data_IF_636642100964
#
_entry.id   IF_636642100964
#
_cell.length_a   1.000
_cell.length_b   1.000
_cell.length_c   1.000
_cell.angle_alpha   90.00
_cell.angle_beta   90.00
_cell.angle_gamma   90.00
#
_symmetry.space_group_name_H-M   'P 1'
#
loop_
_entity.id
_entity.type
_entity.pdbx_description
1 polymer ?
#
# COMPACT_ATOMS: atom_id res chain seq x y z
N UNK A 1 4.71 16.67 -6.52
CA UNK A 1 5.25 15.76 -6.78
C UNK A 1 4.24 14.60 -6.42
N UNK A 2 4.18 13.49 -7.08
CA UNK A 2 2.88 12.99 -7.09
C UNK A 2 3.63 11.21 -6.01
N UNK A 3 2.54 10.82 -5.33
CA UNK A 3 2.40 9.98 -4.69
C UNK A 3 1.78 8.37 -5.26
N UNK A 4 2.97 7.28 -5.40
CA UNK A 4 2.39 6.08 -5.58
C UNK A 4 2.62 4.87 -4.54
N UNK A 5 1.56 4.59 -3.47
CA UNK A 5 1.38 3.66 -2.77
C UNK A 5 0.47 2.36 -2.70
N UNK A 6 0.97 1.12 -1.74
CA UNK A 6 0.08 0.30 -1.44
C UNK A 6 -0.24 0.56 0.01
N UNK A 7 -1.21 -0.05 0.18
CA UNK A 7 -1.66 -0.19 1.50
C UNK A 7 -2.13 -1.52 2.01
N UNK A 8 -1.60 -1.67 3.13
CA UNK A 8 -1.11 -3.25 3.50
C UNK A 8 -1.96 -3.36 5.28
N UNK A 9 -3.03 -4.20 5.36
CA UNK A 9 -3.92 -4.17 6.83
C UNK A 9 -3.41 -6.20 7.80
N UNK A 10 -2.98 -6.00 8.76
CA UNK A 10 -3.52 -7.06 9.23
C UNK A 10 -4.19 -6.60 10.33
N UNK A 11 -5.63 -7.59 10.60
CA UNK A 11 -6.64 -7.68 11.47
C UNK A 11 -6.92 -9.33 11.45
N UNK A 12 -6.61 -9.82 12.29
CA UNK A 12 -6.46 -11.25 13.00
C UNK A 12 -8.32 -11.62 12.66
N UNK A 13 -8.71 -10.51 13.08
CA UNK A 13 -10.54 -10.73 13.39
C UNK A 13 -11.21 -10.32 12.11
N UNK A 14 -11.08 -9.65 10.89
CA UNK A 14 -11.43 -9.14 9.70
C UNK A 14 -10.77 -10.36 8.65
N UNK A 15 -11.75 -10.22 8.09
CA UNK A 15 -12.28 -11.24 6.46
C UNK A 15 -11.15 -10.55 5.29
N UNK A 16 -10.18 -11.44 4.88
CA UNK A 16 -9.38 -11.38 4.11
C UNK A 16 -10.12 -12.35 2.78
N UNK A 17 -9.09 -12.37 1.91
CA UNK A 17 -9.56 -13.14 0.11
C UNK A 17 -9.00 -14.40 -0.05
N UNK A 18 -8.12 -14.72 1.24
CA UNK A 18 -7.36 -16.34 1.35
C UNK A 18 -7.44 -16.75 2.12
N UNK A 19 -7.66 -18.39 1.93
CA UNK A 19 -8.22 -19.14 2.76
C UNK A 19 -6.80 -19.96 3.52
N UNK A 20 -5.61 -18.67 3.50
CA UNK A 20 -4.64 -19.53 4.55
C UNK A 20 -4.80 -18.78 6.42
N UNK A 21 -4.63 -20.30 6.93
CA UNK A 21 -5.09 -19.68 7.79
C UNK A 21 -3.65 -19.29 8.86
N UNK A 22 -2.59 -19.46 8.65
CA UNK A 22 -1.39 -18.58 9.18
C UNK A 22 -1.39 -17.09 8.90
N UNK A 23 -1.57 -16.10 9.68
CA UNK A 23 -0.93 -14.44 9.24
C UNK A 23 0.17 -14.35 9.04
N UNK A 24 1.32 -15.07 9.27
CA UNK A 24 2.08 -14.75 9.31
C UNK A 24 3.13 -15.27 7.77
N UNK A 25 2.24 -16.06 7.20
CA UNK A 25 2.52 -16.80 6.15
C UNK A 25 1.79 -15.99 4.88
N UNK A 26 0.51 -15.22 5.26
CA UNK A 26 -0.19 -14.30 4.26
C UNK A 26 0.19 -13.03 4.33
N UNK A 27 1.09 -12.46 5.40
CA UNK A 27 1.68 -10.93 5.73
C UNK A 27 2.56 -11.43 5.22
N UNK A 28 3.83 -11.72 4.83
CA UNK A 28 4.62 -12.16 4.80
C UNK A 28 4.73 -12.57 2.76
N UNK A 29 3.43 -12.75 2.24
CA UNK A 29 3.31 -13.19 0.94
C UNK A 29 2.89 -11.40 0.41
N UNK A 30 1.92 -11.15 1.33
CA UNK A 30 1.55 -9.63 1.09
C UNK A 30 3.03 -8.33 0.91
N UNK A 31 3.78 -8.25 1.59
CA UNK A 31 4.99 -7.75 1.97
C UNK A 31 6.10 -8.23 0.35
N UNK A 32 5.88 -9.29 0.03
CA UNK A 32 6.40 -9.70 -1.36
C UNK A 32 6.11 -9.15 -2.31
N UNK A 33 4.50 -9.22 -2.84
CA UNK A 33 3.37 -8.37 -3.37
C UNK A 33 4.16 -7.19 -3.48
N UNK A 34 4.37 -6.28 -2.61
CA UNK A 34 4.74 -5.02 -2.40
C UNK A 34 5.50 -4.38 -2.69
N UNK A 35 6.95 -5.10 -2.63
CA UNK A 35 8.02 -5.04 -2.64
C UNK A 35 8.37 -5.10 -4.39
N UNK A 36 7.25 -6.08 -5.44
CA UNK A 36 7.47 -5.84 -6.28
C UNK A 36 6.25 -4.42 -7.21
N UNK A 37 5.56 -4.86 -6.31
CA UNK A 37 4.35 -3.74 -6.90
C UNK A 37 5.18 -2.35 -6.44
N UNK A 38 5.74 -1.66 -5.63
CA UNK A 38 6.19 -0.63 -5.85
C UNK A 38 7.70 -0.40 -6.01
N UNK A 39 8.64 -1.33 -6.59
CA UNK A 39 9.68 -1.52 -6.83
C UNK A 39 9.18 -1.11 -8.52
N UNK A 40 8.89 -1.68 -9.02
CA UNK A 40 8.26 -1.78 -10.81
C UNK A 40 7.42 -0.13 -10.59
N UNK A 41 6.82 0.45 -9.97
CA UNK A 41 6.39 1.74 -9.84
C UNK A 41 7.55 2.25 -9.99
N UNK A 42 8.43 2.09 -8.78
CA UNK A 42 9.49 3.45 -9.13
C UNK A 42 10.61 3.37 -9.75
N UNK A 43 10.55 2.63 -10.63
CA UNK A 43 11.82 2.06 -11.90
C UNK A 43 10.49 2.96 -12.91
N UNK A 44 9.36 2.65 -13.21
CA UNK A 44 8.82 3.95 -14.62
C UNK A 44 8.72 4.78 -14.17
N UNK A 45 8.80 5.18 -12.29
CA UNK A 45 8.30 6.77 -12.35
C UNK A 45 9.37 7.13 -11.30
N UNK A 46 10.45 7.33 -11.85
CA UNK A 46 11.31 7.48 -10.69
C UNK A 46 11.22 8.86 -10.16
N UNK A 47 10.74 10.09 -11.08
CA UNK A 47 10.31 11.12 -10.61
C UNK A 47 9.10 11.49 -9.05
N UNK A 48 8.34 10.27 -9.21
CA UNK A 48 7.31 10.11 -8.32
C UNK A 48 7.89 9.32 -6.77
N UNK A 49 7.03 9.80 -5.82
CA UNK A 49 7.90 8.78 -4.51
C UNK A 49 7.25 7.63 -4.41
N UNK A 50 7.29 6.60 -3.75
CA UNK A 50 6.24 5.49 -3.68
C UNK A 50 6.97 5.14 -1.83
N UNK A 51 5.47 4.60 -1.44
CA UNK A 51 5.23 4.18 -0.11
C UNK A 51 4.52 3.10 0.51
N UNK A 52 4.50 2.53 1.49
CA UNK A 52 3.90 1.21 1.86
C UNK A 52 3.76 2.16 2.88
N UNK A 53 2.10 2.01 3.28
CA UNK A 53 1.27 2.24 4.30
C UNK A 53 0.61 0.75 5.14
N UNK A 54 0.97 0.52 6.15
CA UNK A 54 0.83 -0.26 6.80
C UNK A 54 0.00 0.02 8.62
N UNK A 55 -0.47 -0.57 9.12
CA UNK A 55 -0.73 -1.49 10.12
C UNK A 55 -0.37 -2.12 11.21
N UNK A 56 1.13 -2.49 11.32
CA UNK A 56 1.62 -3.50 11.66
C UNK A 56 3.96 -3.61 11.16
N UNK A 57 4.16 -3.28 12.49
CA UNK A 57 5.99 -3.79 11.76
C UNK A 57 6.12 -5.15 10.97
N UNK A 58 6.43 -4.58 9.77
CA UNK A 58 7.42 -5.45 9.64
C UNK A 58 8.96 -5.59 10.02
N UNK A 59 9.43 -6.97 9.39
CA UNK A 59 11.00 -7.25 9.93
C UNK A 59 12.01 -6.40 8.87
N UNK A 60 13.02 -6.49 9.97
CA UNK A 60 14.34 -5.17 9.50
C UNK A 60 14.75 -5.83 8.18
N UNK A 61 14.70 -6.90 7.72
CA UNK A 61 15.10 -7.57 6.11
C UNK A 61 14.09 -6.57 5.08
N UNK A 62 12.86 -6.55 5.59
CA UNK A 62 12.13 -6.17 4.26
C UNK A 62 11.93 -4.37 4.35
N UNK A 63 12.37 -4.42 5.56
CA UNK A 63 12.64 -2.81 5.78
C UNK A 63 13.77 -1.89 5.36
N UNK A 64 15.12 -2.97 5.49
CA UNK A 64 16.02 -2.89 4.33
C UNK A 64 16.21 -2.44 3.10
N UNK A 65 15.06 -3.54 2.38
CA UNK A 65 14.75 -3.64 0.86
C UNK A 65 13.90 -2.53 0.62
N UNK A 66 13.17 -1.92 1.34
CA UNK A 66 12.21 -0.87 1.20
C UNK A 66 12.87 0.46 1.05
N UNK A 67 13.96 0.53 1.87
CA UNK A 67 14.46 1.74 1.47
C UNK A 67 16.14 1.85 0.70
N UNK A 68 16.53 0.34 0.87
CA UNK A 68 17.20 0.32 -0.74
C UNK A 68 17.16 0.56 -1.73
N UNK A 69 15.53 1.06 -1.67
CA UNK A 69 14.49 1.07 -3.46
C UNK A 69 14.04 2.54 -3.14
N UNK A 70 14.55 2.95 -2.12
CA UNK A 70 14.11 4.37 -2.06
C UNK A 70 12.49 4.74 -1.61
N UNK A 71 11.86 3.57 -1.16
CA UNK A 71 10.51 3.09 -0.88
C UNK A 71 10.36 4.03 0.49
N UNK A 72 9.39 4.83 0.82
CA UNK A 72 9.13 5.08 2.60
C UNK A 72 8.01 4.09 3.10
N UNK A 73 8.34 3.98 4.38
CA UNK A 73 7.12 3.52 4.86
C UNK A 73 6.41 3.98 6.22
N UNK A 74 5.00 3.94 6.15
CA UNK A 74 4.79 4.70 7.44
C UNK A 74 3.89 3.84 7.99
N UNK A 75 3.70 3.39 9.42
CA UNK A 75 2.86 2.89 10.01
C UNK A 75 1.99 3.44 10.74
N UNK A 76 0.38 3.26 10.50
CA UNK A 76 -0.34 3.83 10.74
C UNK A 76 -1.61 3.15 10.92
N UNK A 77 -2.27 3.48 12.26
CA UNK A 77 -3.18 2.96 13.31
C UNK A 77 -4.69 2.89 12.52
N UNK A 78 -5.10 1.90 11.61
CA UNK A 78 -6.12 1.55 11.12
C UNK A 78 -7.35 1.37 11.59
N UNK A 79 -7.63 2.69 12.62
CA UNK A 79 -8.80 2.92 13.22
C UNK A 79 -10.26 3.45 13.15
N UNK A 80 -10.06 3.86 11.70
CA UNK A 80 -11.17 4.51 11.54
C UNK A 80 -11.98 3.42 10.18
N UNK A 81 -13.10 3.98 9.50
CA UNK A 81 -13.77 3.31 8.41
C UNK A 81 -13.93 2.25 8.96
N UNK A 82 -14.71 1.82 9.60
CA UNK A 82 -14.68 0.91 10.85
C UNK A 82 -16.06 -0.28 9.58
N UNK A 83 -15.70 -1.20 9.44
CA UNK A 83 -16.84 -2.23 8.65
C UNK A 83 -17.12 -3.89 9.54
N UNK A 84 -18.13 -3.62 9.43
CA UNK A 84 -18.65 -5.55 10.10
C UNK A 84 -17.51 -6.42 9.72
N UNK A 85 -17.53 -7.53 10.83
CA UNK A 85 -16.37 -8.57 10.38
C UNK A 85 -17.30 -9.77 10.28
N UNK A 86 -18.89 -9.51 9.67
CA UNK A 86 -19.15 -10.27 9.06
C UNK A 86 -19.88 -10.14 7.42
N UNK A 87 -18.92 -8.94 7.17
CA UNK A 87 -18.55 -8.93 5.66
C UNK A 87 -17.29 -9.81 4.85
N UNK A 88 -17.58 -10.10 4.21
CA UNK A 88 -16.39 -10.81 3.27
C UNK A 88 -15.69 -9.88 2.49
N UNK A 89 -14.16 -9.60 2.75
CA UNK A 89 -13.33 -8.77 2.18
C UNK A 89 -13.52 -7.55 2.99
N UNK A 90 -13.57 -7.20 4.50
CA UNK A 90 -13.72 -6.11 5.57
C UNK A 90 -12.40 -5.77 5.63
N UNK A 91 -11.34 -6.35 5.58
CA UNK A 91 -9.98 -6.21 5.56
C UNK A 91 -9.58 -5.36 3.95
N UNK A 92 -10.43 -5.59 3.32
CA UNK A 92 -10.03 -4.32 1.92
C UNK A 92 -10.69 -2.93 2.11
N UNK A 93 -11.34 -2.61 2.81
CA UNK A 93 -12.00 -1.31 3.45
C UNK A 93 -10.75 -0.75 4.15
N UNK A 94 -9.58 -1.46 4.68
CA UNK A 94 -8.65 -0.60 5.24
C UNK A 94 -7.78 0.14 4.45
N UNK A 95 -7.93 0.41 3.22
CA UNK A 95 -7.67 1.28 1.85
C UNK A 95 -8.11 2.30 1.93
N UNK A 96 -8.93 2.75 2.65
CA UNK A 96 -9.30 3.87 3.00
C UNK A 96 -9.09 4.89 4.35
N UNK A 97 -8.23 3.69 5.11
CA UNK A 97 -7.81 4.70 6.31
C UNK A 97 -6.34 5.12 5.54
N UNK A 98 -5.74 4.10 4.63
CA UNK A 98 -4.74 4.44 4.26
C UNK A 98 -4.94 5.62 2.82
N UNK A 99 -5.60 6.11 2.32
CA UNK A 99 -6.30 7.41 1.76
C UNK A 99 -6.49 8.19 2.53
N UNK A 100 -7.72 8.34 3.74
CA UNK A 100 -7.26 9.50 5.10
C UNK A 100 -5.99 9.55 5.04
N UNK A 101 -5.05 8.73 5.73
CA UNK A 101 -3.65 8.98 6.00
C UNK A 101 -3.25 9.80 5.08
N UNK A 102 -2.87 9.91 4.01
CA UNK A 102 -2.47 10.10 2.84
C UNK A 102 -2.63 11.45 2.44
N UNK A 103 -3.90 11.86 2.45
CA UNK A 103 -4.61 12.96 1.87
C UNK A 103 -4.27 14.19 3.04
N UNK A 104 -4.49 13.80 4.33
CA UNK A 104 -4.81 14.46 5.23
C UNK A 104 -2.97 14.96 5.47
N UNK A 105 -1.99 13.96 5.75
CA UNK A 105 -1.15 14.41 6.91
C UNK A 105 0.23 14.11 5.51
N UNK A 106 -0.02 14.18 4.27
CA UNK A 106 1.00 14.08 3.18
C UNK A 106 0.57 14.93 2.75
N UNK A 107 2.12 15.72 1.61
CA UNK A 107 1.75 17.26 0.98
C UNK A 107 2.88 16.18 -0.50
N UNK A 108 1.61 15.93 -1.03
CA UNK A 108 1.53 15.94 -2.88
C UNK A 108 0.57 16.28 -3.55
N UNK A 109 1.15 16.76 -4.58
CA UNK A 109 0.35 16.83 -6.00
C UNK A 109 -0.98 15.83 -5.97
N UNK A 110 -0.63 14.57 -6.52
CA UNK A 110 -1.52 13.62 -7.16
C UNK A 110 -1.61 12.49 -6.19
N UNK A 111 -2.17 11.26 -5.75
CA UNK A 111 -1.90 10.34 -5.02
C UNK A 111 -2.17 8.74 -5.84
N UNK A 112 -2.05 7.67 -5.93
CA UNK A 112 -2.24 6.89 -6.97
C UNK A 112 -1.85 5.60 -5.93
N UNK A 113 -3.28 4.80 -5.32
CA UNK A 113 -3.09 3.87 -4.63
C UNK A 113 -3.33 2.54 -5.27
N UNK A 114 -1.89 2.12 -5.63
CA UNK A 114 -2.25 0.61 -5.86
C UNK A 114 -2.49 -0.91 -5.29
N UNK A 115 -3.24 -1.76 -5.67
CA UNK A 115 -3.11 -2.73 -5.25
C UNK A 115 -1.62 -3.44 -4.88
N UNK A 116 -1.36 -4.41 -4.10
CA UNK A 116 -0.07 -5.12 -4.06
C UNK A 116 0.17 -6.53 -4.87
N UNK A 117 -0.78 -6.80 -5.93
CA UNK A 117 -0.62 -7.53 -6.82
C UNK A 117 -0.30 -6.93 -8.07
N UNK A 118 -0.59 -5.67 -7.99
CA UNK A 118 -0.06 -4.62 -9.02
C UNK A 118 1.47 -4.95 -9.52
N UNK A 119 1.67 -4.67 -10.82
CA UNK A 119 2.86 -4.78 -11.66
C UNK A 119 2.84 -3.49 -12.44
N UNK A 120 3.72 -2.26 -12.28
CA UNK A 120 3.70 -1.11 -13.15
C UNK A 120 4.81 -1.49 -14.61
N UNK A 121 4.39 -1.55 -15.98
CA UNK A 121 5.38 -1.97 -16.90
C UNK A 121 5.80 -0.43 -17.33
N UNK A 122 4.78 0.61 -17.11
CA UNK A 122 4.99 1.99 -18.24
C UNK A 122 4.85 3.12 -16.96
N UNK A 123 5.37 4.27 -17.66
CA UNK A 123 5.44 5.89 -16.58
C UNK A 123 3.71 6.12 -16.46
N UNK A 124 3.47 6.55 -15.45
CA UNK A 124 2.26 7.28 -15.47
C UNK A 124 1.85 8.49 -15.47
N UNK A 125 2.69 8.99 -16.69
CA UNK A 125 2.01 10.38 -17.10
C UNK A 125 1.16 10.97 -17.78
N UNK A 126 0.32 10.03 -18.25
CA UNK A 126 -1.07 10.21 -18.84
C UNK A 126 -1.86 10.05 -17.89
N UNK A 127 -1.86 9.33 -16.91
CA UNK A 127 -2.69 9.19 -15.92
C UNK A 127 -2.41 10.56 -14.83
N UNK A 128 -1.54 10.91 -14.79
CA UNK A 128 -1.13 11.77 -13.73
C UNK A 128 -1.75 13.50 -14.88
N UNK A 129 -1.48 13.44 -16.23
CA UNK A 129 -2.50 15.07 -16.83
C UNK A 129 -3.76 14.35 -16.94
N UNK A 130 -4.86 13.43 -16.47
CA UNK A 130 -5.91 13.34 -16.64
C UNK A 130 -6.36 13.53 -14.75
N UNK A 131 -5.46 13.58 -14.09
CA UNK A 131 -5.89 14.10 -12.66
C UNK A 131 -5.70 15.86 -12.83
N UNK A 132 -5.15 16.00 -13.20
CA UNK A 132 -4.78 17.84 -13.64
C UNK A 132 -6.37 18.82 -13.91
N UNK A 133 -7.09 17.71 -14.53
CA UNK A 133 -8.66 18.50 -14.62
C UNK A 133 -9.77 18.10 -13.84
#
# INVERSE_FOLDING_TARGET
MNLIFNALAIDDKARGSTNVSDIFLKSDGYIKNSVVSLFSAKQNNPECECALILNFEINKHYHELFEEFNIKIFYVPFDKFYFSKNYNWSLAFYKLCALDYVVNNLNYDNYCLLDTDTVSIDAFDNIWKECEH
#
